data_IF_193410114093
#
_entry.id   IF_193410114093
#
_cell.length_a   1.000
_cell.length_b   1.000
_cell.length_c   1.000
_cell.angle_alpha   90.00
_cell.angle_beta   90.00
_cell.angle_gamma   90.00
#
_symmetry.space_group_name_H-M   'P 1'
#
loop_
_entity.id
_entity.type
_entity.pdbx_description
1 polymer ?
#
# COMPACT_ATOMS: atom_id res chain seq x y z
N UNK A 1 -0.26 24.56 6.97
CA UNK A 1 -1.51 23.54 6.13
C UNK A 1 -0.43 22.09 6.45
N UNK A 2 0.60 22.13 5.59
CA UNK A 2 1.83 20.88 5.77
C UNK A 2 1.92 20.00 6.84
N UNK A 3 2.08 20.43 8.00
CA UNK A 3 2.02 19.16 9.22
C UNK A 3 0.72 18.58 9.22
N UNK A 4 -0.44 18.85 9.37
CA UNK A 4 -1.94 18.50 9.52
C UNK A 4 -1.96 17.04 8.34
N UNK A 5 -1.40 17.27 7.04
CA UNK A 5 -1.37 16.35 5.70
C UNK A 5 -0.37 15.24 6.36
N UNK A 6 1.04 15.50 6.86
CA UNK A 6 1.40 14.53 7.45
C UNK A 6 1.11 13.37 8.00
N UNK A 7 0.79 14.24 9.76
CA UNK A 7 -0.30 13.92 10.48
C UNK A 7 -1.51 13.05 9.64
N UNK A 8 -2.06 13.62 8.96
CA UNK A 8 -2.98 12.68 8.14
C UNK A 8 -2.83 11.50 7.16
N UNK A 9 -2.01 11.46 6.67
CA UNK A 9 -1.16 10.86 5.97
C UNK A 9 -0.63 9.29 6.64
N UNK A 10 0.53 9.70 7.71
CA UNK A 10 0.63 8.63 8.72
C UNK A 10 -0.37 7.56 9.61
N UNK A 11 -1.57 8.41 9.55
CA UNK A 11 -3.19 8.04 10.39
C UNK A 11 -3.78 7.44 9.45
N UNK A 12 -3.79 7.57 8.28
CA UNK A 12 -4.02 6.35 7.01
C UNK A 12 -3.26 5.63 6.74
N UNK A 13 -1.95 5.78 7.16
CA UNK A 13 -1.62 4.56 6.74
C UNK A 13 -1.60 3.70 7.73
N UNK A 14 -1.17 4.05 8.49
CA UNK A 14 -1.25 3.09 10.42
C UNK A 14 -2.82 2.14 10.08
N UNK A 15 -3.98 3.18 10.18
CA UNK A 15 -5.10 2.47 9.62
C UNK A 15 -5.34 1.24 8.62
N UNK A 16 -4.66 1.98 7.31
CA UNK A 16 -4.72 0.98 6.22
C UNK A 16 -3.83 -0.62 6.54
N UNK A 17 -2.50 -0.24 7.21
CA UNK A 17 -2.06 -1.64 7.55
C UNK A 17 -3.01 -2.60 8.58
N UNK A 18 -3.41 -1.71 9.49
CA UNK A 18 -4.31 -2.26 10.32
C UNK A 18 -5.90 -3.19 9.85
N UNK A 19 -6.03 -2.69 8.65
CA UNK A 19 -6.81 -3.23 7.68
C UNK A 19 -6.86 -4.22 7.31
N UNK A 20 -5.78 -4.28 6.24
CA UNK A 20 -5.22 -5.07 5.62
C UNK A 20 -4.76 -6.25 6.32
N UNK A 21 -4.37 -5.98 7.67
CA UNK A 21 -3.91 -7.50 8.68
C UNK A 21 -4.83 -7.80 9.22
N UNK A 22 -5.70 -7.37 9.83
CA UNK A 22 -6.84 -7.88 9.96
C UNK A 22 -7.85 -8.35 8.98
N UNK A 23 -7.78 -8.23 7.77
CA UNK A 23 -8.68 -9.05 6.09
C UNK A 23 -7.78 -10.36 6.44
N UNK A 24 -6.21 -10.22 6.61
CA UNK A 24 -5.53 -11.16 6.39
C UNK A 24 -5.78 -12.55 7.54
N UNK A 25 -5.65 -12.10 8.62
CA UNK A 25 -5.54 -12.82 10.34
C UNK A 25 -7.13 -12.98 10.39
N UNK A 26 -8.43 -11.99 10.09
CA UNK A 26 -9.50 -12.45 10.71
C UNK A 26 -10.09 -13.35 9.34
N UNK A 27 -11.68 -12.76 9.87
CA UNK A 27 -12.42 -13.60 8.04
C UNK A 27 -12.09 -12.69 7.24
N UNK A 28 -11.29 -13.32 6.20
CA UNK A 28 -11.14 -13.01 4.63
C UNK A 28 -12.35 -12.66 3.71
N UNK A 29 -12.38 -10.79 4.05
CA UNK A 29 -13.06 -10.47 3.41
C UNK A 29 -11.77 -9.42 2.43
N UNK A 30 -12.50 -9.80 1.40
CA UNK A 30 -11.93 -9.23 -0.29
C UNK A 30 -12.47 -7.77 -0.30
N UNK A 31 -13.27 -7.37 0.33
CA UNK A 31 -13.93 -5.66 0.76
C UNK A 31 -12.83 -5.07 1.45
N UNK A 32 -12.72 -5.96 2.72
CA UNK A 32 -11.91 -4.97 3.94
C UNK A 32 -10.38 -4.65 3.28
N UNK A 33 -9.71 -6.09 2.47
CA UNK A 33 -8.39 -6.15 1.96
C UNK A 33 -8.63 -4.93 0.60
N UNK A 34 -9.47 -4.70 0.07
CA UNK A 34 -9.71 -3.56 -1.20
C UNK A 34 -9.41 -2.18 -0.38
N UNK A 35 -10.80 -2.17 0.42
CA UNK A 35 -10.42 -0.59 1.15
C UNK A 35 -9.46 -0.58 2.03
N UNK A 36 -8.43 -1.39 2.57
CA UNK A 36 -7.13 -0.98 3.02
C UNK A 36 -6.01 -0.78 2.12
N UNK A 37 -6.40 -1.34 1.10
CA UNK A 37 -5.21 -1.09 -0.34
C UNK A 37 -5.84 0.82 -0.42
N UNK A 38 -7.09 0.86 -0.49
CA UNK A 38 -7.13 2.29 -1.02
C UNK A 38 -7.08 3.64 -0.17
N UNK A 39 -7.48 3.03 1.27
CA UNK A 39 -6.78 3.84 2.49
C UNK A 39 -5.18 3.74 2.04
N UNK A 40 -4.09 2.88 2.17
CA UNK A 40 -2.76 3.45 1.84
C UNK A 40 -3.02 4.13 0.45
N UNK A 41 -3.34 4.01 -0.75
CA UNK A 41 -2.75 4.34 -1.39
C UNK A 41 -3.48 6.05 -1.74
N UNK A 42 -4.69 6.37 -0.43
CA UNK A 42 -5.06 7.75 -0.12
C UNK A 42 -3.81 8.09 0.62
N UNK A 43 -3.46 7.74 1.67
CA UNK A 43 -2.05 8.05 2.49
C UNK A 43 -0.99 8.49 1.71
N UNK A 44 -0.05 7.70 0.59
CA UNK A 44 0.50 8.09 -0.14
C UNK A 44 0.08 9.66 -0.90
N UNK A 45 -1.20 9.45 -1.63
CA UNK A 45 -1.84 10.59 -2.62
C UNK A 45 -1.16 11.93 -1.08
N UNK A 46 -1.66 11.63 -0.35
CA UNK A 46 -2.11 13.52 0.79
C UNK A 46 -0.59 13.40 1.14
N UNK A 47 0.29 12.16 1.57
CA UNK A 47 1.58 12.49 1.91
C UNK A 47 1.91 13.53 0.80
N UNK A 48 2.90 15.08 1.10
CA UNK A 48 3.23 15.64 0.46
C UNK A 48 5.04 15.35 -0.18
N UNK A 49 4.61 14.45 -1.52
CA UNK A 49 6.14 14.11 -1.74
C UNK A 49 7.18 14.85 -2.15
N UNK A 50 8.39 15.05 -2.15
CA UNK A 50 9.65 15.93 -2.40
C UNK A 50 9.19 16.59 -3.36
N UNK A 51 8.46 16.34 -4.79
CA UNK A 51 8.54 16.84 -5.84
C UNK A 51 8.54 17.95 -6.04
N UNK A 52 7.71 18.67 -4.87
CA UNK A 52 6.51 20.25 -4.64
C UNK A 52 7.56 20.83 -4.08
N UNK A 53 8.44 20.49 -3.39
CA UNK A 53 8.75 21.48 -2.34
C UNK A 53 10.58 21.51 -2.66
N UNK A 54 10.92 22.74 -3.18
CA UNK A 54 12.96 23.36 -2.70
C UNK A 54 12.90 23.39 -1.43
N UNK A 55 12.71 22.35 -0.80
CA UNK A 55 13.11 22.09 0.73
C UNK A 55 14.28 21.21 1.04
N UNK A 56 15.46 21.82 1.65
CA UNK A 56 16.72 21.18 1.96
C UNK A 56 16.73 19.56 2.04
N UNK A 57 17.23 18.44 1.53
CA UNK A 57 17.54 17.37 1.67
C UNK A 57 17.44 16.93 3.50
N UNK A 58 16.08 16.70 4.06
CA UNK A 58 16.07 16.28 4.96
C UNK A 58 15.70 14.72 5.09
N UNK A 59 16.47 13.96 5.31
CA UNK A 59 16.86 12.18 6.04
C UNK A 59 15.65 11.96 6.38
N UNK A 60 15.11 12.19 7.40
CA UNK A 60 14.06 12.26 8.29
C UNK A 60 12.68 12.20 7.32
N UNK A 61 12.56 12.77 6.52
CA UNK A 61 11.37 12.96 5.59
C UNK A 61 11.76 12.02 4.42
N UNK A 62 12.84 11.81 3.89
CA UNK A 62 13.00 10.91 2.79
C UNK A 62 12.90 9.03 3.08
N UNK A 63 13.18 8.74 4.98
CA UNK A 63 12.91 7.50 5.75
C UNK A 63 11.39 7.19 5.69
N UNK A 64 10.52 8.53 5.34
CA UNK A 64 8.85 8.39 6.00
C UNK A 64 8.19 8.48 4.46
N UNK A 65 8.87 8.94 3.31
CA UNK A 65 8.68 8.09 2.15
C UNK A 65 8.68 7.04 1.72
N UNK A 66 9.89 6.44 2.21
CA UNK A 66 10.11 4.82 2.40
C UNK A 66 9.65 4.07 2.89
N UNK A 67 8.93 4.36 4.41
CA UNK A 67 8.39 3.74 4.80
C UNK A 67 7.05 3.56 4.36
N UNK A 68 6.63 4.35 4.10
CA UNK A 68 4.86 4.29 3.27
C UNK A 68 5.39 3.63 2.13
N UNK A 69 6.02 3.85 1.26
CA UNK A 69 6.35 3.17 -0.06
C UNK A 69 6.78 1.34 0.13
N UNK A 70 7.49 1.10 1.11
CA UNK A 70 7.98 -0.23 1.51
C UNK A 70 6.44 -1.40 1.25
N UNK A 71 5.45 -0.91 2.67
CA UNK A 71 3.89 -1.86 2.16
C UNK A 71 3.22 -2.07 0.94
N UNK A 72 3.70 -0.85 0.36
CA UNK A 72 2.92 -0.71 -1.22
C UNK A 72 3.44 -1.96 -2.11
N UNK A 73 4.80 -1.31 -2.18
CA UNK A 73 5.41 -2.60 -2.85
C UNK A 73 5.51 -3.48 -2.39
N UNK A 74 5.28 -4.47 -1.05
CA UNK A 74 5.07 -5.83 -0.29
C UNK A 74 4.27 -5.99 -0.85
N UNK A 75 2.65 -5.03 -0.76
CA UNK A 75 1.13 -6.01 -1.04
C UNK A 75 1.23 -6.02 -2.70
N UNK A 76 1.87 -5.05 -3.67
CA UNK A 76 1.71 -4.83 -4.65
C UNK A 76 2.67 -6.63 -5.37
N UNK A 77 3.60 -6.68 -4.86
CA UNK A 77 4.07 -8.18 -4.88
C UNK A 77 3.51 -9.23 -4.85
N UNK A 78 2.90 -9.04 -3.30
CA UNK A 78 1.91 -10.07 -2.83
C UNK A 78 1.18 -10.64 -3.83
N UNK A 79 0.23 -9.64 -4.29
CA UNK A 79 -1.00 -9.95 -5.65
C UNK A 79 -0.07 -9.54 -6.65
N UNK A 80 0.64 -10.08 -7.13
CA UNK A 80 1.02 -9.83 -8.36
C UNK A 80 1.45 -11.79 -8.37
N UNK A 81 2.30 -12.30 -7.23
CA UNK A 81 2.71 -13.55 -7.16
C UNK A 81 1.02 -14.33 -6.72
N UNK A 82 0.22 -14.01 -6.26
CA UNK A 82 -1.10 -14.38 -6.27
C UNK A 82 -1.56 -14.34 -7.55
N UNK A 83 -2.29 -13.69 -8.29
CA UNK A 83 -1.95 -13.53 -9.83
C UNK A 83 -1.39 -14.70 -11.02
N UNK A 84 0.17 -13.96 -10.52
CA UNK A 84 0.54 -15.23 -11.52
C UNK A 84 0.54 -16.78 -11.30
N UNK A 85 0.11 -17.02 -9.94
CA UNK A 85 0.13 -18.74 -9.42
C UNK A 85 -1.73 -19.35 -10.09
N UNK A 86 -2.35 -18.40 -10.06
CA UNK A 86 -3.79 -18.41 -10.33
C UNK A 86 -3.77 -18.68 -11.76
N UNK A 87 -3.15 -17.28 -12.82
CA UNK A 87 -2.99 -17.62 -14.14
C UNK A 87 -2.17 -18.80 -14.71
N UNK A 88 -1.79 -19.58 -13.70
CA UNK A 88 -0.98 -20.87 -14.00
C UNK A 88 -1.69 -22.59 -14.17
N UNK A 89 -2.65 -22.35 -13.00
CA UNK A 89 -3.93 -23.17 -12.61
C UNK A 89 -5.08 -23.26 -13.94
N UNK A 90 -5.39 -22.19 -14.92
CA UNK A 90 -6.11 -22.18 -16.06
C UNK A 90 -5.75 -22.59 -17.40
N UNK A 91 -4.96 -23.51 -17.46
CA UNK A 91 -4.36 -24.35 -18.58
C UNK A 91 -4.23 -25.93 -18.49
N UNK A 92 -5.69 -26.34 -17.84
CA UNK A 92 -5.72 -27.75 -18.56
C UNK A 92 -5.40 -28.01 -19.41
N UNK A 93 -5.37 -28.52 -20.48
CA UNK A 93 -5.40 -29.20 -21.35
C UNK A 93 -6.34 -28.60 -22.60
N UNK A 94 -5.37 -27.65 -22.99
CA UNK A 94 -6.18 -27.20 -24.38
C UNK A 94 -5.50 -28.06 -25.63
N UNK A 95 -4.21 -28.65 -25.58
CA UNK A 95 -3.29 -29.16 -26.17
C UNK A 95 -3.09 -30.62 -25.95
N UNK A 96 -4.11 -31.81 -26.25
CA UNK A 96 -3.69 -33.00 -26.88
C UNK A 96 -5.30 -33.80 -27.16
#
# INVERSE_FOLDING_TARGET
MERLREILAVSLFFMGIFLVINACLGKFDLLMLISGCVCLLLAYFIWPSKKNSQREDNFYLDIIEIAIELPFDILLWMFRFLIRIFRKADLPDADL
#
